data_IF_841950122937
#
_entry.id   IF_841950122937
#
_cell.length_a   1.000
_cell.length_b   1.000
_cell.length_c   1.000
_cell.angle_alpha   90.00
_cell.angle_beta   90.00
_cell.angle_gamma   90.00
#
_symmetry.space_group_name_H-M   'P 1'
#
loop_
_entity.id
_entity.type
_entity.pdbx_description
1 polymer ?
#
# COMPACT_ATOMS: atom_id res chain seq x y z
N UNK A 1 -9.32 -11.90 -36.62
CA UNK A 1 -9.30 -13.53 -35.96
C UNK A 1 -7.93 -14.00 -36.75
N UNK A 2 -7.00 -13.89 -37.48
CA UNK A 2 -5.79 -14.13 -38.11
C UNK A 2 -4.76 -14.33 -37.01
N UNK A 3 -4.67 -12.60 -36.24
CA UNK A 3 -3.64 -13.15 -35.44
C UNK A 3 -4.13 -14.14 -34.05
N UNK A 4 -5.37 -13.89 -33.98
CA UNK A 4 -5.89 -15.50 -32.83
C UNK A 4 -5.33 -16.61 -33.35
N UNK A 5 -5.32 -17.07 -34.79
CA UNK A 5 -5.04 -17.86 -34.93
C UNK A 5 -3.63 -18.58 -35.43
N UNK A 6 -2.74 -17.26 -35.76
CA UNK A 6 -0.99 -17.92 -35.42
C UNK A 6 -0.63 -17.61 -34.03
N UNK A 7 -1.54 -16.88 -32.89
CA UNK A 7 -1.08 -17.25 -30.95
C UNK A 7 -1.48 -18.73 -30.89
N UNK A 8 -2.32 -19.43 -31.52
CA UNK A 8 -2.87 -20.88 -30.87
C UNK A 8 -1.88 -21.49 -31.90
N UNK A 9 -1.22 -21.39 -33.06
CA UNK A 9 -0.51 -22.32 -33.79
C UNK A 9 0.76 -21.93 -33.14
N UNK A 10 1.05 -21.52 -32.82
CA UNK A 10 2.75 -21.21 -32.53
C UNK A 10 2.19 -21.65 -30.61
N UNK A 11 1.39 -21.30 -29.98
CA UNK A 11 1.13 -22.45 -28.28
C UNK A 11 1.14 -23.45 -28.84
N UNK A 12 0.65 -24.15 -29.68
CA UNK A 12 0.85 -25.78 -29.81
C UNK A 12 1.42 -26.43 -30.49
N UNK A 13 2.61 -25.68 -31.33
CA UNK A 13 3.94 -25.75 -31.76
C UNK A 13 4.85 -25.64 -30.61
N UNK A 14 4.87 -24.89 -29.65
CA UNK A 14 5.68 -24.49 -28.41
C UNK A 14 5.53 -25.75 -27.65
N UNK A 15 4.18 -25.80 -27.36
CA UNK A 15 3.88 -27.18 -26.47
C UNK A 15 4.25 -28.81 -26.83
N UNK A 16 4.64 -28.67 -28.27
CA UNK A 16 4.59 -30.21 -28.86
C UNK A 16 6.26 -30.16 -29.30
N UNK A 17 6.88 -29.04 -29.45
CA UNK A 17 7.86 -29.08 -30.04
C UNK A 17 9.40 -28.53 -28.85
N UNK A 18 8.90 -28.15 -27.74
CA UNK A 18 9.87 -27.41 -26.87
C UNK A 18 10.48 -28.55 -26.00
N UNK A 19 11.88 -28.73 -25.68
CA UNK A 19 12.70 -29.67 -25.50
C UNK A 19 12.22 -30.35 -23.91
N UNK A 20 11.74 -29.72 -23.41
CA UNK A 20 10.70 -29.64 -21.67
C UNK A 20 9.49 -29.76 -22.00
N UNK A 21 8.74 -30.63 -21.20
CA UNK A 21 7.36 -30.02 -21.00
C UNK A 21 6.68 -28.87 -20.36
N UNK A 22 6.14 -28.28 -21.04
CA UNK A 22 5.47 -26.88 -20.15
C UNK A 22 4.17 -26.90 -20.24
N UNK A 23 3.94 -26.70 -18.80
CA UNK A 23 2.68 -26.51 -18.21
C UNK A 23 2.16 -25.32 -19.38
N UNK A 24 0.76 -25.92 -19.66
CA UNK A 24 -0.70 -24.88 -20.72
C UNK A 24 -0.60 -23.08 -19.57
N UNK A 25 -0.66 -23.40 -18.37
CA UNK A 25 -0.91 -22.57 -17.68
C UNK A 25 -0.17 -21.15 -17.86
N UNK A 26 1.44 -21.81 -17.45
CA UNK A 26 2.79 -20.83 -17.02
C UNK A 26 2.64 -20.30 -18.57
N UNK A 27 2.53 -20.72 -19.81
CA UNK A 27 2.68 -20.37 -20.87
C UNK A 27 1.26 -19.32 -21.21
N UNK A 28 0.16 -19.69 -21.00
CA UNK A 28 -1.00 -18.12 -21.35
C UNK A 28 -0.68 -17.20 -20.46
N UNK A 29 -0.01 -17.64 -18.62
CA UNK A 29 -0.15 -16.35 -18.29
C UNK A 29 1.42 -15.55 -18.88
N UNK A 30 2.05 -16.27 -19.13
CA UNK A 30 3.19 -15.63 -19.99
C UNK A 30 2.77 -14.59 -20.80
N UNK A 31 1.72 -15.21 -22.10
CA UNK A 31 1.46 -14.33 -23.11
C UNK A 31 0.19 -12.82 -22.39
N UNK A 32 -0.43 -12.95 -21.56
CA UNK A 32 -1.21 -12.42 -21.07
C UNK A 32 0.38 -11.33 -20.30
N UNK A 33 0.68 -11.60 -19.45
CA UNK A 33 1.73 -10.80 -19.01
C UNK A 33 2.37 -10.26 -20.01
N UNK A 34 2.81 -10.71 -21.24
CA UNK A 34 3.76 -9.86 -22.19
C UNK A 34 2.36 -8.71 -22.86
N UNK A 35 0.98 -9.49 -23.38
CA UNK A 35 0.44 -8.29 -23.60
C UNK A 35 0.44 -7.19 -22.52
N UNK A 36 0.16 -7.62 -21.16
CA UNK A 36 -0.10 -5.98 -20.77
C UNK A 36 1.21 -5.58 -20.62
N UNK A 37 2.31 -5.56 -20.62
CA UNK A 37 4.20 -5.11 -20.18
C UNK A 37 4.06 -4.35 -21.59
N UNK A 38 3.15 -4.57 -22.70
CA UNK A 38 3.27 -3.49 -24.04
C UNK A 38 2.63 -2.49 -23.77
N UNK A 39 1.91 -2.15 -23.13
CA UNK A 39 0.71 -1.09 -22.53
C UNK A 39 1.35 0.07 -21.65
N UNK A 40 1.96 -0.34 -20.75
CA UNK A 40 2.83 0.35 -19.35
C UNK A 40 3.57 -0.61 -18.67
N UNK A 41 4.59 0.21 -17.59
CA UNK A 41 4.85 -0.31 -16.48
C UNK A 41 3.70 -0.75 -15.05
N UNK A 42 2.74 -0.13 -15.17
CA UNK A 42 1.87 -0.20 -14.37
C UNK A 42 0.95 -1.02 -14.14
N UNK A 43 0.18 -1.20 -15.24
CA UNK A 43 -0.52 -2.79 -15.92
C UNK A 43 -0.14 -4.16 -15.62
N UNK A 44 -0.61 -4.74 -14.78
CA UNK A 44 -0.37 -6.18 -14.56
C UNK A 44 -1.26 -7.21 -14.21
N UNK A 45 -1.28 -8.24 -15.09
CA UNK A 45 -1.72 -9.64 -14.86
C UNK A 45 -1.67 -10.27 -13.31
N UNK A 46 -2.65 -9.76 -12.63
CA UNK A 46 -2.71 -10.58 -11.14
C UNK A 46 -2.75 -12.13 -10.81
N UNK A 47 -1.98 -12.87 -10.38
CA UNK A 47 -2.50 -14.38 -10.37
C UNK A 47 -3.39 -14.21 -8.54
N UNK A 48 -4.23 -15.41 -8.80
CA UNK A 48 -5.25 -15.07 -7.39
C UNK A 48 -4.59 -14.93 -5.78
N UNK A 49 -3.15 -15.18 -5.96
CA UNK A 49 -2.34 -15.02 -4.41
C UNK A 49 -1.48 -13.33 -4.70
N UNK A 50 -1.45 -12.98 -5.46
CA UNK A 50 -1.40 -11.81 -6.20
C UNK A 50 -2.53 -10.63 -5.61
N UNK A 51 -3.67 -10.94 -6.22
CA UNK A 51 -4.54 -10.09 -6.08
C UNK A 51 -5.05 -9.99 -4.38
N UNK A 52 -5.34 -11.31 -4.00
CA UNK A 52 -5.22 -11.40 -2.62
C UNK A 52 -4.02 -10.83 -1.46
N UNK A 53 -2.83 -10.11 -1.76
CA UNK A 53 -1.98 -9.58 -1.52
C UNK A 53 -2.34 -8.08 -1.52
N UNK A 54 -3.02 -8.02 -2.40
CA UNK A 54 -3.31 -6.46 -3.04
C UNK A 54 -4.53 -5.75 -2.39
N UNK A 55 -5.31 -7.04 -1.74
CA UNK A 55 -6.60 -7.17 -1.33
C UNK A 55 -6.25 -6.47 0.00
N UNK A 56 -5.48 -7.09 0.92
CA UNK A 56 -4.87 -7.15 2.00
C UNK A 56 -4.37 -5.64 2.13
N UNK A 57 -3.25 -5.06 1.50
CA UNK A 57 -2.34 -4.06 1.48
C UNK A 57 -3.83 -2.71 1.55
N UNK A 58 -4.33 -3.15 0.18
CA UNK A 58 -5.82 -1.90 0.21
C UNK A 58 -6.66 -2.02 0.95
N UNK A 59 -7.03 -3.13 1.84
CA UNK A 59 -7.91 -2.82 3.37
C UNK A 59 -6.80 -2.07 4.90
N UNK A 60 -5.81 -2.24 4.39
CA UNK A 60 -4.72 -1.75 5.46
C UNK A 60 -4.91 -2.95 6.62
N UNK A 61 -5.10 -3.98 6.58
CA UNK A 61 -5.37 -5.13 7.52
C UNK A 61 -5.50 -6.50 7.32
N UNK A 62 -4.85 -7.25 7.52
CA UNK A 62 -4.86 -9.00 7.92
C UNK A 62 -5.28 -9.82 8.44
N UNK A 63 -5.40 -10.79 8.55
CA UNK A 63 -5.77 -11.86 8.99
C UNK A 63 -4.26 -12.79 9.47
N UNK A 64 -3.43 -12.86 10.96
CA UNK A 64 -2.61 -13.13 11.32
C UNK A 64 -1.64 -12.87 12.25
N UNK A 65 -0.68 -13.28 12.72
CA UNK A 65 0.12 -13.12 14.18
C UNK A 65 0.60 -12.25 14.62
N UNK A 66 1.12 -10.56 13.95
CA UNK A 66 1.65 -9.55 13.79
C UNK A 66 3.07 -9.52 14.41
N UNK A 67 3.77 -10.05 13.17
CA UNK A 67 5.08 -9.79 13.44
C UNK A 67 5.97 -9.72 12.06
N UNK A 68 6.88 -8.55 12.11
CA UNK A 68 7.89 -8.41 10.87
C UNK A 68 9.11 -9.24 10.98
N UNK A 69 8.85 -9.73 9.50
CA UNK A 69 10.25 -10.92 9.40
C UNK A 69 10.86 -10.64 8.55
N UNK A 70 12.40 -11.26 8.36
CA UNK A 70 13.53 -11.39 7.62
C UNK A 70 13.98 -13.08 7.32
N UNK A 71 14.88 -13.07 6.32
CA UNK A 71 15.81 -13.95 6.17
C UNK A 71 17.33 -13.72 6.49
N UNK A 72 17.69 -13.86 7.84
CA UNK A 72 18.79 -13.43 8.44
C UNK A 72 19.85 -14.58 8.63
N UNK A 73 20.80 -14.54 7.69
CA UNK A 73 21.76 -16.27 7.43
C UNK A 73 21.12 -17.35 7.13
N UNK A 74 20.72 -17.41 6.37
CA UNK A 74 19.46 -18.14 5.72
C UNK A 74 18.71 -18.67 6.70
N UNK A 75 18.25 -17.94 7.79
CA UNK A 75 17.07 -18.17 8.57
C UNK A 75 16.16 -17.45 8.85
N UNK A 76 14.78 -17.67 8.69
CA UNK A 76 13.56 -16.89 9.08
C UNK A 76 13.58 -16.48 10.68
N UNK A 77 13.95 -15.06 10.95
CA UNK A 77 14.30 -14.24 12.16
C UNK A 77 13.01 -13.41 11.97
N UNK A 78 12.28 -12.87 13.31
CA UNK A 78 11.38 -12.04 13.52
C UNK A 78 12.27 -10.83 13.84
N UNK A 79 12.28 -9.43 12.91
CA UNK A 79 12.60 -8.17 13.10
C UNK A 79 12.25 -7.85 14.21
N UNK A 80 10.80 -7.55 14.36
CA UNK A 80 9.63 -7.11 15.94
C UNK A 80 8.07 -7.63 15.39
N UNK A 81 7.68 -7.94 16.81
CA UNK A 81 6.45 -8.40 16.91
C UNK A 81 5.80 -6.48 16.90
N UNK A 82 4.27 -6.53 16.28
CA UNK A 82 3.97 -5.85 16.19
C UNK A 82 2.83 -5.31 17.64
N UNK A 83 2.70 -4.32 18.30
CA UNK A 83 2.32 -3.96 19.76
C UNK A 83 0.83 -4.06 19.64
N UNK A 84 0.71 -5.09 20.46
CA UNK A 84 -0.92 -5.23 20.80
C UNK A 84 -1.67 -6.75 20.19
N UNK A 85 -0.58 -6.92 18.73
CA UNK A 85 -1.00 -8.48 18.54
C UNK A 85 -0.78 -9.56 19.48
N UNK A 86 -1.22 -10.92 18.68
CA UNK A 86 -0.80 -12.22 19.50
C UNK A 86 0.28 -12.17 19.69
N UNK A 87 1.31 -12.34 19.12
CA UNK A 87 2.84 -12.62 19.01
C UNK A 87 3.64 -11.69 19.96
N UNK A 88 2.83 -10.40 19.99
CA UNK A 88 3.40 -9.48 21.21
C UNK A 88 3.11 -10.18 22.49
N UNK A 89 1.82 -10.62 22.56
CA UNK A 89 1.13 -11.20 23.81
C UNK A 89 2.03 -12.16 24.48
N UNK A 90 2.61 -13.04 23.46
CA UNK A 90 2.74 -14.24 23.77
C UNK A 90 4.51 -14.58 24.21
N UNK A 91 4.67 -12.82 23.79
CA UNK A 91 6.40 -13.00 24.31
C UNK A 91 7.07 -13.16 23.24
N UNK A 92 6.66 -12.87 21.91
CA UNK A 92 7.47 -13.17 20.84
C UNK A 92 8.60 -12.07 20.84
N UNK A 93 9.86 -11.97 20.33
CA UNK A 93 10.74 -10.72 20.80
C UNK A 93 11.62 -10.27 19.37
N UNK A 94 12.16 -9.76 18.99
CA UNK A 94 13.32 -9.37 18.21
C UNK A 94 14.17 -10.35 18.05
N UNK A 95 14.61 -10.63 16.84
CA UNK A 95 16.26 -11.69 16.83
C UNK A 95 15.24 -13.19 16.97
N UNK A 96 14.13 -13.70 17.51
CA UNK A 96 13.72 -14.92 17.54
C UNK A 96 14.08 -15.77 15.92
N UNK A 97 14.74 -16.72 15.97
CA UNK A 97 14.39 -17.63 14.94
C UNK A 97 13.53 -18.17 14.81
N UNK A 98 12.56 -18.17 13.74
CA UNK A 98 11.50 -19.31 13.61
C UNK A 98 11.73 -20.41 12.71
N UNK A 99 11.77 -21.70 13.91
CA UNK A 99 12.22 -22.97 13.13
C UNK A 99 11.50 -24.36 11.84
N UNK A 100 9.92 -23.57 12.95
CA UNK A 100 9.05 -24.60 12.49
C UNK A 100 7.87 -23.28 12.39
N UNK A 101 6.76 -23.64 11.37
CA UNK A 101 5.83 -23.79 11.13
C UNK A 101 4.58 -24.38 11.07
N UNK A 102 3.59 -24.68 11.94
CA UNK A 102 2.50 -25.70 11.62
C UNK A 102 3.87 -27.43 11.81
N UNK A 103 4.62 -27.67 12.68
CA UNK A 103 5.66 -28.28 12.53
C UNK A 103 6.58 -28.58 11.34
N UNK A 104 6.29 -27.80 10.50
CA UNK A 104 7.26 -27.79 9.25
C UNK A 104 8.60 -26.85 9.12
N UNK A 105 9.53 -27.14 8.79
CA UNK A 105 10.99 -26.76 8.56
C UNK A 105 10.82 -25.23 7.89
N UNK A 106 11.30 -24.66 8.49
CA UNK A 106 11.54 -23.12 7.82
C UNK A 106 12.93 -22.84 7.21
N UNK A 107 13.48 -24.02 7.30
CA UNK A 107 14.68 -23.89 6.51
C UNK A 107 14.62 -23.67 4.76
N UNK A 108 15.16 -22.96 3.85
CA UNK A 108 15.31 -22.78 2.50
C UNK A 108 13.97 -22.09 2.26
N UNK A 109 13.11 -21.59 2.93
CA UNK A 109 11.79 -21.22 3.15
C UNK A 109 11.53 -19.46 2.51
N UNK A 110 10.66 -19.16 1.12
CA UNK A 110 11.10 -17.85 1.04
C UNK A 110 10.23 -16.52 1.83
N UNK A 111 10.35 -15.65 2.12
CA UNK A 111 9.51 -14.84 3.09
C UNK A 111 8.01 -14.96 2.36
N UNK A 112 7.94 -14.91 1.32
CA UNK A 112 6.48 -14.86 0.54
C UNK A 112 5.83 -16.63 1.29
N UNK A 113 6.61 -17.40 1.20
CA UNK A 113 5.74 -18.71 1.48
C UNK A 113 5.32 -18.59 3.61
N UNK A 114 6.48 -18.06 3.66
CA UNK A 114 6.64 -17.73 5.34
C UNK A 114 5.85 -16.78 5.65
N UNK A 115 5.02 -15.74 5.22
CA UNK A 115 4.07 -15.18 5.30
C UNK A 115 2.78 -15.75 4.87
N UNK A 116 2.47 -16.65 4.00
CA UNK A 116 1.38 -17.25 3.53
C UNK A 116 0.79 -18.12 4.62
N UNK A 117 1.98 -18.54 5.14
CA UNK A 117 1.93 -19.75 6.14
C UNK A 117 1.74 -19.31 7.56
N UNK A 118 1.76 -17.85 8.06
CA UNK A 118 1.11 -17.19 8.90
C UNK A 118 0.68 -16.44 8.98
N UNK A 119 -0.06 -15.97 7.81
CA UNK A 119 -0.97 -15.49 7.58
C UNK A 119 -2.22 -16.01 7.36
N UNK A 120 -3.93 -15.80 7.74
CA UNK A 120 -5.00 -16.98 7.71
C UNK A 120 -5.94 -16.54 8.72
N UNK A 121 -7.33 -16.68 8.01
CA UNK A 121 -8.64 -16.47 8.57
C UNK A 121 -8.48 -16.06 10.78
N UNK A 122 -9.08 -14.84 10.69
CA UNK A 122 -9.27 -14.33 12.21
C UNK A 122 -9.35 -15.72 12.83
N UNK A 123 -9.15 -16.62 14.16
CA UNK A 123 -9.27 -16.68 14.97
C UNK A 123 -9.32 -18.50 14.98
N UNK A 124 -8.50 -18.83 13.85
CA UNK A 124 -7.40 -20.24 13.39
C UNK A 124 -6.54 -19.89 14.54
N UNK A 125 -6.04 -21.42 14.18
CA UNK A 125 -4.23 -21.40 14.98
C UNK A 125 -3.38 -21.59 13.91
N UNK A 126 -1.97 -21.25 14.53
CA UNK A 126 -0.63 -21.69 14.01
C UNK A 126 0.28 -22.00 14.79
N UNK A 127 1.33 -22.33 15.21
CA UNK A 127 1.81 -22.86 16.20
C UNK A 127 2.97 -22.66 15.24
N UNK A 128 4.13 -21.35 16.19
CA UNK A 128 5.46 -21.51 15.54
C UNK A 128 7.08 -22.13 16.27
N UNK A 129 7.49 -22.70 16.11
CA UNK A 129 8.73 -23.23 16.96
C UNK A 129 9.70 -22.02 16.70
N UNK A 130 10.37 -21.75 18.37
CA UNK A 130 11.28 -20.40 17.93
C UNK A 130 12.36 -20.88 18.67
N UNK A 131 13.71 -20.41 18.46
CA UNK A 131 15.08 -20.29 18.49
C UNK A 131 15.39 -18.94 19.46
N UNK A 132 15.88 -18.77 20.40
CA UNK A 132 16.48 -17.51 20.92
C UNK A 132 17.98 -17.86 21.18
N UNK A 133 18.72 -16.95 21.48
CA UNK A 133 19.99 -16.82 21.99
C UNK A 133 20.28 -17.54 23.72
N UNK A 134 19.19 -16.88 24.35
CA UNK A 134 19.16 -17.42 26.17
C UNK A 134 18.33 -18.40 25.88
N UNK A 135 17.86 -19.34 25.12
CA UNK A 135 17.16 -20.19 25.11
C UNK A 135 18.15 -21.93 25.26
N UNK A 136 17.92 -23.17 26.08
CA UNK A 136 18.40 -23.89 25.91
C UNK A 136 17.88 -24.87 24.51
N UNK A 137 16.80 -24.66 24.32
CA UNK A 137 15.95 -25.34 23.86
C UNK A 137 15.30 -25.16 22.54
N UNK A 138 14.28 -25.55 21.61
CA UNK A 138 13.03 -24.61 20.81
C UNK A 138 11.98 -24.91 21.59
N UNK A 139 11.26 -23.61 22.09
CA UNK A 139 9.72 -23.48 21.66
C UNK A 139 9.00 -23.47 21.11
N UNK A 140 7.75 -23.92 21.25
CA UNK A 140 6.73 -24.26 20.55
C UNK A 140 5.74 -23.07 20.91
N UNK A 141 5.11 -21.83 20.35
CA UNK A 141 4.31 -21.20 20.87
C UNK A 141 3.22 -21.32 20.24
N UNK A 142 1.65 -21.73 20.46
CA UNK A 142 0.81 -21.55 19.64
C UNK A 142 -0.42 -20.05 20.09
N UNK A 143 -0.43 -20.24 18.60
CA UNK A 143 -1.29 -18.36 18.56
C UNK A 143 -2.39 -18.53 17.80
N UNK A 144 -3.31 -17.69 18.32
CA UNK A 144 -4.30 -17.41 17.47
C UNK A 144 -4.60 -16.27 16.59
N UNK A 145 -4.65 -16.23 15.54
CA UNK A 145 -4.62 -15.16 14.39
C UNK A 145 -5.43 -13.98 14.60
N UNK A 146 -5.24 -12.97 14.65
CA UNK A 146 -6.12 -11.92 15.13
C UNK A 146 -6.22 -11.06 13.60
N UNK A 147 -7.08 -9.92 13.46
CA UNK A 147 -6.96 -9.05 12.32
C UNK A 147 -6.09 -8.36 12.39
N UNK A 148 -5.25 -8.21 12.26
CA UNK A 148 -3.53 -6.82 12.13
C UNK A 148 -4.01 -5.62 11.12
N UNK A 149 -4.25 -4.64 12.01
CA UNK A 149 -4.07 -3.39 11.48
C UNK A 149 -2.75 -2.81 11.17
N UNK A 150 -2.79 -2.36 10.18
CA UNK A 150 -1.61 -1.64 9.66
C UNK A 150 -1.97 0.03 9.55
N UNK A 151 -1.36 0.62 10.96
CA UNK A 151 -1.55 2.18 11.56
C UNK A 151 -0.31 2.65 10.14
N UNK A 152 -1.89 3.40 9.17
CA UNK A 152 -0.76 4.39 8.15
C UNK A 152 -0.83 5.83 8.72
N UNK A 153 -1.51 5.82 9.57
CA UNK A 153 -1.13 7.11 10.39
C UNK A 153 -0.70 7.16 11.51
N UNK A 154 0.51 8.27 12.08
CA UNK A 154 1.12 8.68 13.10
C UNK A 154 1.14 9.81 13.27
N UNK A 155 1.07 10.17 14.55
CA UNK A 155 1.22 11.73 14.92
C UNK A 155 1.93 12.20 16.20
N UNK A 156 2.11 12.99 16.27
CA UNK A 156 2.83 13.36 17.88
C UNK A 156 2.63 15.01 18.03
N UNK A 157 3.09 15.50 19.29
CA UNK A 157 3.23 16.97 19.20
C UNK A 157 4.86 17.08 19.48
N UNK A 158 5.22 18.27 18.88
CA UNK A 158 6.33 19.26 18.89
C UNK A 158 6.02 20.43 19.96
N UNK A 159 7.44 20.62 20.65
CA UNK A 159 7.60 21.52 21.27
C UNK A 159 6.35 23.20 20.43
N UNK A 160 6.59 24.23 21.10
CA UNK A 160 5.78 25.20 20.63
C UNK A 160 4.41 25.31 19.75
N UNK A 161 3.35 23.84 20.06
CA UNK A 161 1.97 23.73 20.23
C UNK A 161 2.08 23.07 18.43
N UNK A 162 2.95 22.80 18.11
CA UNK A 162 3.66 22.18 16.27
C UNK A 162 3.30 20.91 15.90
N UNK A 163 1.74 20.26 15.52
CA UNK A 163 1.47 19.58 15.36
C UNK A 163 2.03 18.59 14.33
N UNK A 164 2.78 17.84 14.51
CA UNK A 164 3.13 16.45 13.48
C UNK A 164 2.28 15.14 13.05
N UNK A 165 2.18 14.86 12.00
CA UNK A 165 1.27 14.01 11.50
C UNK A 165 2.29 13.04 10.30
N UNK A 166 2.25 11.81 10.31
CA UNK A 166 2.71 11.55 8.94
C UNK A 166 1.48 10.13 8.36
N UNK A 167 1.85 10.30 7.16
CA UNK A 167 1.04 9.24 6.30
C UNK A 167 1.68 8.31 5.64
N UNK A 168 1.98 7.02 5.98
CA UNK A 168 2.66 6.17 5.57
C UNK A 168 2.51 5.47 4.21
N UNK A 169 1.46 5.44 3.59
CA UNK A 169 0.25 4.60 2.58
C UNK A 169 -1.26 5.60 2.35
N UNK A 170 -1.93 4.58 1.53
CA UNK A 170 -3.31 5.16 1.63
C UNK A 170 -4.24 4.21 1.53
N UNK A 171 -4.59 3.45 2.72
CA UNK A 171 -5.71 2.13 2.77
C UNK A 171 -7.35 2.64 2.78
N UNK A 172 -7.58 1.79 2.55
CA UNK A 172 -9.02 1.87 3.20
C UNK A 172 -9.65 2.88 4.45
N UNK A 173 -8.95 3.01 5.33
CA UNK A 173 -8.55 3.12 6.52
C UNK A 173 -8.03 4.94 6.93
N UNK A 174 -6.79 5.28 6.02
CA UNK A 174 -6.18 6.49 6.32
C UNK A 174 -6.98 7.64 6.29
N UNK A 175 -8.15 7.49 5.75
CA UNK A 175 -9.02 9.01 5.97
C UNK A 175 -9.49 9.04 7.34
N UNK A 176 -10.75 8.07 8.18
CA UNK A 176 -10.74 7.74 9.41
C UNK A 176 -9.48 8.22 10.32
N UNK A 177 -8.30 7.47 10.24
CA UNK A 177 -7.62 7.44 11.39
C UNK A 177 -6.79 8.38 11.22
N UNK A 178 -6.81 9.64 9.86
CA UNK A 178 -6.91 10.83 9.92
C UNK A 178 -7.41 12.13 10.86
N UNK A 179 -9.09 11.42 10.84
CA UNK A 179 -9.43 12.70 11.68
C UNK A 179 -9.50 12.20 13.19
N UNK A 180 -9.16 10.90 13.29
CA UNK A 180 -8.94 10.49 14.73
C UNK A 180 -7.43 11.03 15.09
N UNK A 181 -6.50 11.25 14.24
CA UNK A 181 -5.30 12.17 14.46
C UNK A 181 -5.40 13.90 14.81
N UNK A 182 -6.26 13.97 13.95
CA UNK A 182 -6.40 15.31 14.02
C UNK A 182 -7.36 15.74 15.31
N UNK A 183 -8.38 15.35 15.38
CA UNK A 183 -9.05 15.77 16.51
C UNK A 183 -8.18 15.49 18.14
N UNK A 184 -7.78 14.54 17.80
CA UNK A 184 -6.65 13.68 19.30
C UNK A 184 -5.35 14.98 19.17
N UNK A 185 -4.99 15.78 18.53
CA UNK A 185 -4.25 16.83 18.49
C UNK A 185 -5.05 18.19 18.72
N UNK A 186 -6.10 18.18 18.13
CA UNK A 186 -6.92 19.65 18.56
C UNK A 186 -7.33 19.70 20.14
N UNK A 187 -7.24 18.42 20.48
CA UNK A 187 -7.81 18.32 21.99
C UNK A 187 -6.42 18.87 22.44
N UNK A 188 -5.24 17.94 22.51
CA UNK A 188 -3.55 18.18 23.52
C UNK A 188 -3.23 19.65 23.58
N UNK A 189 -3.40 20.46 21.92
CA UNK A 189 -3.18 21.50 21.65
C UNK A 189 -3.97 22.31 21.36
N UNK A 190 -3.84 23.39 22.28
CA UNK A 190 -4.41 24.49 21.94
C UNK A 190 -3.85 26.03 22.07
N UNK A 191 -3.69 26.97 21.12
CA UNK A 191 -4.04 26.88 20.12
C UNK A 191 -2.64 25.91 19.39
N UNK A 192 -3.38 25.22 18.39
CA UNK A 192 -2.13 24.53 17.34
C UNK A 192 -1.70 25.71 16.80
N UNK A 193 -0.24 26.02 16.51
CA UNK A 193 0.06 26.97 15.99
C UNK A 193 0.92 26.84 14.38
N UNK A 194 0.74 25.50 14.17
CA UNK A 194 1.02 24.96 12.58
C UNK A 194 0.88 23.89 12.96
N UNK A 195 1.14 22.53 11.68
CA UNK A 195 0.85 21.65 11.20
C UNK A 195 1.85 20.88 10.15
N UNK A 196 2.78 20.29 10.72
CA UNK A 196 3.35 19.77 9.49
C UNK A 196 2.67 17.87 9.34
N UNK A 197 2.89 18.11 7.80
CA UNK A 197 2.24 16.68 7.33
C UNK A 197 3.33 16.14 6.10
N UNK A 198 3.79 15.10 7.12
CA UNK A 198 4.55 14.36 6.21
C UNK A 198 4.23 12.80 5.59
N UNK A 199 4.59 13.41 3.89
CA UNK A 199 4.28 12.53 3.21
C UNK A 199 5.60 11.92 2.19
N UNK A 200 6.67 12.08 2.89
CA UNK A 200 8.01 10.79 2.78
C UNK A 200 7.98 9.73 2.58
N UNK A 201 8.34 8.92 1.73
CA UNK A 201 8.81 7.79 0.95
C UNK A 201 7.11 7.40 1.24
N UNK A 202 5.95 8.15 0.94
CA UNK A 202 4.57 7.33 0.92
C UNK A 202 4.56 6.83 -0.32
N UNK A 203 4.47 5.56 -0.94
CA UNK A 203 4.23 5.47 -2.36
C UNK A 203 3.31 5.66 -2.71
N UNK A 204 2.02 6.39 -1.94
CA UNK A 204 0.38 6.70 -2.57
C UNK A 204 -0.97 5.44 -2.21
N UNK A 205 -1.54 5.02 -2.68
CA UNK A 205 -2.63 3.73 -2.34
C UNK A 205 -4.00 4.13 -3.19
N UNK A 206 -5.00 4.42 -2.30
CA UNK A 206 -6.52 4.62 -2.81
C UNK A 206 -6.83 6.01 -2.82
N UNK A 207 -7.18 6.20 -4.00
CA UNK A 207 -7.44 7.43 -5.19
C UNK A 207 -8.48 8.29 -3.89
N UNK A 208 -9.54 7.29 -3.47
CA UNK A 208 -10.75 7.99 -2.47
C UNK A 208 -9.98 8.47 -1.26
N UNK A 209 -9.16 7.38 -0.75
CA UNK A 209 -8.83 8.14 0.76
C UNK A 209 -8.17 9.39 0.20
N UNK A 210 -7.11 9.49 -0.65
CA UNK A 210 -6.54 11.17 -1.19
C UNK A 210 -7.64 12.23 -0.91
N UNK A 211 -8.52 11.72 -1.70
CA UNK A 211 -9.45 12.78 -1.82
C UNK A 211 -10.04 13.45 -0.37
N UNK A 212 -10.12 12.52 0.41
CA UNK A 212 -11.02 12.65 1.83
C UNK A 212 -10.26 13.12 2.33
N UNK A 213 -8.44 12.67 2.96
CA UNK A 213 -7.82 13.37 3.21
C UNK A 213 -7.35 15.00 2.97
N UNK A 214 -7.40 15.05 1.66
CA UNK A 214 -7.33 16.53 1.35
C UNK A 214 -8.20 17.47 1.11
N UNK A 215 -9.97 16.50 1.08
CA UNK A 215 -10.67 17.35 1.68
C UNK A 215 -10.44 18.05 2.72
N UNK A 216 -10.21 17.33 4.22
CA UNK A 216 -10.06 17.63 5.73
C UNK A 216 -9.48 19.25 5.79
N UNK A 217 -8.71 19.63 4.90
CA UNK A 217 -7.79 20.51 4.74
C UNK A 217 -8.52 22.03 4.04
N UNK A 218 -9.49 21.56 2.71
CA UNK A 218 -9.76 22.47 1.89
C UNK A 218 -10.96 22.69 2.29
N UNK A 219 -11.39 24.16 2.53
CA UNK A 219 -12.82 24.84 2.23
C UNK A 219 -13.37 25.17 1.15
N UNK A 220 -12.55 25.22 0.02
CA UNK A 220 -13.72 24.57 -1.44
C UNK A 220 -12.38 24.32 -2.12
N UNK A 221 -12.58 24.51 -3.32
CA UNK A 221 -11.77 23.95 -4.88
C UNK A 221 -12.12 23.23 -5.35
N UNK A 222 -11.49 22.37 -6.24
CA UNK A 222 -10.99 21.40 -7.01
C UNK A 222 -9.33 20.90 -6.32
N UNK A 223 -9.88 19.12 -5.37
CA UNK A 223 -8.96 18.07 -5.06
C UNK A 223 -7.98 17.38 -6.23
N UNK A 224 -8.49 17.08 -7.55
CA UNK A 224 -8.08 16.49 -8.08
C UNK A 224 -9.27 16.20 -9.50
N UNK A 225 -8.78 15.87 -10.79
CA UNK A 225 -9.53 15.66 -12.21
C UNK A 225 -8.79 14.54 -12.57
N UNK A 226 -9.16 13.66 -13.31
CA UNK A 226 -9.35 12.41 -14.04
C UNK A 226 -9.62 12.22 -15.05
N UNK A 227 -8.85 11.93 -16.15
CA UNK A 227 -9.20 11.87 -17.52
C UNK A 227 -8.77 10.31 -17.53
N UNK A 228 -10.25 9.66 -18.39
CA UNK A 228 -9.74 8.09 -18.97
C UNK A 228 -9.68 8.49 -20.42
N UNK A 229 -10.18 7.75 -21.27
CA UNK A 229 -9.90 7.32 -22.69
C UNK A 229 -10.66 8.03 -23.13
N UNK A 230 -12.07 8.36 -22.94
CA UNK A 230 -13.47 8.72 -23.65
C UNK A 230 -13.57 10.09 -22.37
N UNK A 231 -13.92 10.76 -22.84
CA UNK A 231 -14.82 12.34 -22.10
C UNK A 231 -15.66 11.77 -21.13
N UNK A 232 -16.35 10.59 -21.07
CA UNK A 232 -17.44 10.40 -20.30
C UNK A 232 -16.42 9.76 -18.95
N UNK A 233 -15.35 9.52 -19.57
CA UNK A 233 -14.56 8.94 -18.23
C UNK A 233 -14.24 10.08 -17.06
N UNK A 234 -14.16 11.42 -17.84
CA UNK A 234 -13.68 12.69 -16.98
C UNK A 234 -14.27 12.92 -15.44
N UNK A 235 -14.05 12.91 -14.76
CA UNK A 235 -14.17 12.93 -13.14
C UNK A 235 -13.85 14.42 -12.42
N UNK A 236 -14.20 14.80 -11.32
CA UNK A 236 -13.37 16.36 -10.73
C UNK A 236 -13.95 15.64 -9.22
N UNK A 237 -13.04 15.25 -8.18
CA UNK A 237 -13.59 15.49 -6.88
C UNK A 237 -13.21 17.52 -6.93
N UNK A 238 -14.12 18.07 -6.12
CA UNK A 238 -14.17 18.99 -5.12
C UNK A 238 -14.21 18.75 -3.35
N UNK A 239 -13.95 19.86 -3.09
CA UNK A 239 -13.34 19.98 -1.41
C UNK A 239 -15.55 20.07 -1.11
N UNK A 240 -15.60 19.33 -0.29
CA UNK A 240 -16.79 19.87 0.45
C UNK A 240 -16.59 20.81 1.60
N UNK A 241 -17.39 21.86 1.94
CA UNK A 241 -17.28 22.73 3.23
C UNK A 241 -17.94 21.67 4.44
N UNK A 242 -16.68 20.96 4.82
CA UNK A 242 -16.89 20.20 5.96
C UNK A 242 -16.09 21.19 7.65
N UNK A 243 -16.43 22.17 7.37
CA UNK A 243 -15.83 23.13 8.32
C UNK A 243 -14.86 23.16 9.23
N UNK A 244 -13.39 23.33 8.63
CA UNK A 244 -12.31 22.82 8.79
C UNK A 244 -11.92 23.49 10.22
N UNK A 245 -11.76 22.66 10.99
CA UNK A 245 -11.09 22.93 12.53
C UNK A 245 -9.93 23.64 12.33
N UNK A 246 -8.97 23.11 11.39
CA UNK A 246 -7.54 22.89 11.11
C UNK A 246 -7.29 24.36 10.37
N UNK A 247 -6.90 25.88 11.03
CA UNK A 247 -6.89 27.17 10.46
C UNK A 247 -5.43 27.88 10.24
N UNK A 248 -4.76 26.76 11.32
CA UNK A 248 -3.08 26.96 11.07
C UNK A 248 -2.40 26.88 9.77
N UNK A 249 -1.49 27.35 9.59
CA UNK A 249 -0.57 27.21 8.67
C UNK A 249 -0.40 25.43 8.80
N UNK A 250 0.18 24.95 7.05
CA UNK A 250 0.27 23.84 6.97
C UNK A 250 1.93 23.59 6.21
N UNK A 251 2.68 23.12 6.94
CA UNK A 251 4.28 22.66 5.76
C UNK A 251 3.71 20.73 5.83
N UNK A 252 3.46 20.93 4.15
CA UNK A 252 3.79 19.45 3.64
C UNK A 252 5.00 18.70 3.17
N UNK A 253 5.60 17.79 3.64
CA UNK A 253 6.86 17.48 3.31
C UNK A 253 7.22 15.80 2.89
N UNK A 254 7.49 16.05 1.49
CA UNK A 254 7.91 15.61 0.65
C UNK A 254 9.21 15.16 0.09
N UNK A 255 9.23 13.88 -0.29
CA UNK A 255 10.58 13.73 -1.17
C UNK A 255 10.01 12.64 -2.25
N UNK A 256 11.75 11.74 -3.56
CA UNK A 256 11.29 11.36 -4.35
C UNK A 256 11.12 10.02 -3.95
N UNK A 257 10.43 9.60 -2.91
CA UNK A 257 9.40 7.85 -2.39
C UNK A 257 8.05 8.46 -2.21
N UNK A 258 7.65 9.59 -2.52
CA UNK A 258 6.00 10.64 -2.01
C UNK A 258 5.51 10.02 -4.11
N UNK A 259 4.20 9.15 -4.11
CA UNK A 259 3.85 9.08 -5.08
C UNK A 259 2.27 8.80 -4.72
N UNK A 260 1.41 9.02 -6.08
CA UNK A 260 0.30 8.70 -6.70
C UNK A 260 -0.52 9.42 -5.66
N UNK A 261 -1.23 8.43 -4.57
CA UNK A 261 -2.29 9.28 -3.93
C UNK A 261 -1.25 10.35 -3.16
N UNK A 262 -0.71 10.32 -2.31
CA UNK A 262 0.08 11.05 -1.43
C UNK A 262 0.78 12.85 -2.29
N UNK A 263 1.06 12.05 -3.71
CA UNK A 263 1.10 13.62 -4.93
C UNK A 263 0.04 14.48 -5.49
N UNK A 264 -1.49 13.22 -4.80
CA UNK A 264 -3.04 14.47 -5.32
C UNK A 264 -2.79 14.96 -4.02
N UNK A 265 -2.70 14.72 -2.62
CA UNK A 265 -2.80 15.40 -0.99
C UNK A 265 -2.11 16.79 -1.22
N UNK A 266 -0.78 16.41 -1.61
CA UNK A 266 0.65 17.49 -2.07
C UNK A 266 -0.11 18.70 -2.97
N UNK A 267 -0.37 18.23 -4.19
CA UNK A 267 -0.74 18.92 -4.97
C UNK A 267 -1.81 19.67 -5.23
N UNK A 268 -3.12 18.85 -4.18
CA UNK A 268 -4.18 19.75 -3.71
C UNK A 268 -3.88 21.16 -2.88
N UNK A 269 -3.31 20.55 -2.46
CA UNK A 269 -2.85 21.82 -0.88
C UNK A 269 -2.08 22.50 -1.59
N UNK A 270 -0.98 22.59 -2.56
CA UNK A 270 -0.44 23.69 -3.15
C UNK A 270 -0.84 24.42 -4.48
N UNK A 271 -1.83 24.01 -5.37
CA UNK A 271 -2.55 24.64 -6.12
C UNK A 271 -3.39 25.37 -5.52
N UNK A 272 -4.38 24.52 -4.40
CA UNK A 272 -4.81 25.74 -3.66
C UNK A 272 -4.60 26.31 -2.51
N UNK A 273 -3.32 26.84 -2.49
CA UNK A 273 -2.48 27.70 -1.82
C UNK A 273 -2.55 27.26 -0.04
N UNK A 274 -2.90 26.17 0.46
CA UNK A 274 -3.02 25.84 1.53
C UNK A 274 -2.14 25.56 2.59
N UNK A 275 -1.19 24.79 2.08
CA UNK A 275 0.37 24.31 2.43
C UNK A 275 1.15 24.91 1.58
N UNK A 276 2.54 24.74 2.27
CA UNK A 276 4.21 25.05 1.88
C UNK A 276 4.26 23.77 1.77
N UNK A 277 4.87 23.21 0.33
CA UNK A 277 5.00 22.20 0.02
C UNK A 277 7.02 22.33 0.21
N UNK A 278 7.36 21.51 0.86
CA UNK A 278 8.81 21.61 1.52
C UNK A 278 9.64 20.50 0.97
N UNK A 279 10.65 20.18 0.76
CA UNK A 279 11.59 18.68 0.61
C UNK A 279 12.65 18.90 -1.11
N UNK A 280 12.09 17.58 -1.47
CA UNK A 280 12.44 17.25 -3.02
C UNK A 280 11.47 16.85 -4.03
N UNK A 281 12.11 17.02 -5.50
CA UNK A 281 10.78 16.75 -5.66
C UNK A 281 10.09 15.77 -6.28
N UNK A 282 8.74 15.39 -6.28
CA UNK A 282 8.19 13.64 -5.86
C UNK A 282 8.40 12.64 -7.01
N UNK A 283 7.92 11.49 -7.14
CA UNK A 283 7.60 10.53 -7.85
C UNK A 283 7.08 10.75 -9.59
N UNK A 284 6.06 11.27 -9.42
CA UNK A 284 5.48 11.74 -10.85
C UNK A 284 4.78 10.51 -11.04
N UNK A 285 3.55 9.87 -10.48
CA UNK A 285 3.12 9.25 -11.04
C UNK A 285 1.88 9.25 -10.88
N UNK A 286 1.02 9.56 -12.40
CA UNK A 286 -0.74 10.13 -12.16
C UNK A 286 -1.06 9.44 -12.63
N UNK A 287 -0.92 7.85 -13.03
CA UNK A 287 -1.79 6.58 -13.51
C UNK A 287 -2.97 6.71 -12.68
N UNK A 288 -4.39 6.22 -13.25
CA UNK A 288 -4.99 5.69 -12.44
C UNK A 288 -5.24 4.14 -12.39
N UNK A 289 -5.23 3.89 -11.55
CA UNK A 289 -5.19 1.93 -11.94
C UNK A 289 -6.76 1.24 -11.09
N UNK A 290 -6.82 0.79 -12.29
CA UNK A 290 -8.48 -0.10 -12.17
C UNK A 290 -8.68 -1.31 -12.02
N UNK A 291 -8.62 -2.20 -10.64
CA UNK A 291 -8.15 -3.52 -10.57
C UNK A 291 -10.02 -4.28 -10.82
N UNK A 292 -10.14 -5.47 -12.25
CA UNK A 292 -10.79 -5.85 -12.22
C UNK A 292 -10.74 -7.04 -12.31
N UNK A 293 -11.41 -8.08 -11.37
CA UNK A 293 -11.62 -8.90 -10.61
C UNK A 293 -11.72 -9.97 -12.20
N UNK A 294 -11.27 -11.55 -11.94
CA UNK A 294 -11.69 -12.27 -12.94
C UNK A 294 -12.51 -13.66 -12.37
N UNK A 295 -13.27 -14.36 -13.36
CA UNK A 295 -13.84 -15.32 -12.60
C UNK A 295 -12.71 -16.51 -11.75
N UNK A 296 -11.86 -16.51 -12.45
CA UNK A 296 -10.82 -17.55 -12.18
C UNK A 296 -10.07 -17.18 -10.54
N UNK A 297 -10.54 -15.93 -9.80
CA UNK A 297 -9.90 -15.53 -8.78
C UNK A 297 -8.73 -14.81 -9.07
N UNK A 298 -8.49 -14.18 -10.12
CA UNK A 298 -6.48 -13.70 -10.84
C UNK A 298 -7.79 -12.27 -11.19
N UNK A 299 -6.74 -11.57 -11.32
CA UNK A 299 -7.93 -9.99 -11.15
C UNK A 299 -6.46 -9.26 -12.54
N UNK A 300 -6.85 -8.24 -13.63
CA UNK A 300 -6.62 -7.50 -14.11
C UNK A 300 -6.59 -5.96 -13.81
N UNK A 301 -5.13 -5.51 -13.29
CA UNK A 301 -4.52 -3.99 -12.88
C UNK A 301 -4.46 -3.42 -14.10
N UNK A 302 -5.51 -2.43 -14.51
CA UNK A 302 -5.21 -1.60 -15.41
C UNK A 302 -5.05 0.08 -15.45
N UNK A 303 -4.10 0.63 -15.95
CA UNK A 303 -4.37 2.28 -16.46
C UNK A 303 -5.65 2.96 -17.44
N UNK A 304 -6.32 3.22 -16.51
CA UNK A 304 -8.07 3.43 -17.51
C UNK A 304 -8.12 4.55 -17.07
N UNK A 305 -6.99 5.75 -16.52
CA UNK A 305 -7.01 6.69 -16.37
C UNK A 305 -5.52 7.50 -15.93
N UNK A 306 -5.74 9.11 -16.39
CA UNK A 306 -4.76 9.57 -15.07
C UNK A 306 -5.43 10.89 -14.64
N UNK A 307 -4.42 11.19 -13.40
CA UNK A 307 -5.63 12.47 -12.91
C UNK A 307 -4.03 13.88 -13.24
N UNK A 308 -4.74 14.65 -12.52
CA UNK A 308 -4.37 15.97 -12.99
C UNK A 308 -4.48 17.07 -11.56
N UNK A 309 -3.62 17.79 -11.67
CA UNK A 309 -3.40 18.60 -10.31
C UNK A 309 -4.65 19.49 -10.46
N UNK A 310 -5.51 20.41 -9.19
CA UNK A 310 -6.45 21.22 -9.45
C UNK A 310 -6.17 22.40 -10.60
N UNK A 311 -4.77 23.04 -10.89
CA UNK A 311 -4.90 23.80 -11.83
C UNK A 311 -4.18 23.11 -13.32
N UNK A 312 -5.07 21.74 -13.74
CA UNK A 312 -4.78 20.83 -14.51
C UNK A 312 -3.62 20.65 -14.60
N UNK A 313 -2.27 20.91 -14.20
CA UNK A 313 -1.22 20.04 -14.64
C UNK A 313 -1.43 18.11 -14.68
N UNK A 314 -0.17 17.99 -15.62
CA UNK A 314 0.04 16.47 -15.69
C UNK A 314 0.78 16.39 -14.45
N UNK A 315 1.16 15.54 -13.11
CA UNK A 315 2.76 15.19 -12.63
C UNK A 315 3.15 13.74 -13.28
N UNK A 316 2.88 13.59 -14.62
CA UNK A 316 3.42 11.96 -14.84
C UNK A 316 4.34 11.96 -15.33
N UNK A 317 5.38 11.45 -14.61
CA UNK A 317 6.83 12.03 -14.71
C UNK A 317 7.49 13.36 -14.19
N UNK A 318 6.78 14.06 -13.69
CA UNK A 318 7.42 15.25 -13.73
C UNK A 318 7.28 15.63 -11.90
N UNK A 319 6.44 14.73 -11.42
CA UNK A 319 5.91 15.15 -10.23
C UNK A 319 5.59 16.25 -9.78
N UNK A 320 5.36 16.78 -8.05
CA UNK A 320 4.97 17.75 -7.65
C UNK A 320 6.05 18.58 -7.47
N UNK A 321 7.01 19.47 -7.91
CA UNK A 321 8.14 20.35 -7.28
C UNK A 321 7.57 20.81 -6.17
N UNK A 322 8.56 21.26 -4.92
CA UNK A 322 8.40 21.84 -3.92
C UNK A 322 8.48 23.34 -4.41
N UNK A 323 7.93 24.07 -3.12
CA UNK A 323 7.63 25.84 -3.05
C UNK A 323 9.07 26.05 -3.37
#
# INVERSE_FOLDING_TARGET
YRDIKTFNEVFDMVKKNYVDEVDSTTLIQGAINGMIRSLDPHSAFMTPDLYKELEVETQGQFGGIGIEITILKDVLTVVSPIEGTPAFAAGVKPGDQILRIDGKTTKDITIMEAVKKLRGPKDSKVTITIMREDMNAPKDIVLTRAVIQIKSVRYTVYDDNIAYVRIASFHERTAEDMRKALRDLNDKVKPMKGLVLDLRNDPGGLLIQAIEVADMFLASGVIVSTRGRTKNMETKAVAKNNMNEITCPIVVLVNEGTASAAEIVAGALQDNGRALIVGTQTFGKASVQTIIPLEDGSALKLTTGRYYTPNGRSIQAEGIVPD
#
